data_IF_962040002397
#
_entry.id   IF_962040002397
#
_cell.length_a   1.000
_cell.length_b   1.000
_cell.length_c   1.000
_cell.angle_alpha   90.00
_cell.angle_beta   90.00
_cell.angle_gamma   90.00
#
_symmetry.space_group_name_H-M   'P 1'
#
loop_
_entity.id
_entity.type
_entity.pdbx_description
1 polymer ?
#
# COMPACT_ATOMS: atom_id res chain seq x y z
N UNK A 1 17.70 -24.66 19.41
CA UNK A 1 16.96 -24.97 19.13
C UNK A 1 16.24 -24.42 18.41
N UNK A 2 16.95 -24.04 17.01
CA UNK A 2 16.16 -24.88 15.82
C UNK A 2 15.11 -24.70 15.15
N UNK A 3 14.44 -23.22 14.56
CA UNK A 3 13.99 -23.08 13.36
C UNK A 3 13.80 -21.13 13.53
N UNK A 4 15.06 -20.73 12.96
CA UNK A 4 15.12 -19.79 12.75
C UNK A 4 16.26 -19.29 12.01
N UNK A 5 15.74 -19.76 10.88
CA UNK A 5 17.43 -19.24 9.90
C UNK A 5 16.21 -20.36 7.95
N UNK A 6 16.64 -19.65 6.73
CA UNK A 6 16.41 -19.45 5.82
C UNK A 6 15.10 -19.27 5.43
N UNK A 7 14.42 -17.86 4.65
CA UNK A 7 13.61 -17.72 3.55
C UNK A 7 14.35 -16.42 3.15
N UNK A 8 15.02 -17.40 2.05
CA UNK A 8 15.81 -16.38 1.23
C UNK A 8 14.46 -15.71 0.19
N UNK A 9 14.32 -14.20 0.43
CA UNK A 9 13.79 -13.66 -1.25
C UNK A 9 12.24 -14.24 -1.38
N UNK A 10 11.37 -13.82 -1.07
CA UNK A 10 10.11 -14.55 -1.35
C UNK A 10 9.08 -13.57 -2.22
N UNK A 11 8.95 -13.98 -3.22
CA UNK A 11 7.90 -13.05 -4.02
C UNK A 11 6.66 -13.91 -3.51
N UNK A 12 5.65 -13.55 -3.07
CA UNK A 12 4.64 -13.82 -2.92
C UNK A 12 3.66 -13.48 -3.58
N UNK A 13 2.94 -14.65 -5.02
CA UNK A 13 2.17 -14.12 -5.92
C UNK A 13 0.36 -14.67 -4.51
N UNK A 14 -0.18 -14.21 -4.27
CA UNK A 14 -1.04 -14.64 -3.98
C UNK A 14 -2.50 -14.75 -5.00
N UNK A 15 -3.61 -15.96 -4.93
CA UNK A 15 -4.31 -15.68 -6.03
C UNK A 15 -5.64 -16.16 -5.28
N UNK A 16 -5.97 -15.42 -4.19
CA UNK A 16 -7.36 -15.63 -3.26
C UNK A 16 -7.95 -14.47 -3.13
N UNK A 17 -9.36 -14.77 -3.21
CA UNK A 17 -10.49 -14.16 -3.00
C UNK A 17 -11.25 -13.49 -1.72
N UNK A 18 -9.75 -13.11 -0.58
CA UNK A 18 -10.38 -13.18 0.76
C UNK A 18 -9.44 -12.07 1.01
N UNK A 19 -9.73 -11.09 1.91
CA UNK A 19 -8.98 -10.41 3.01
C UNK A 19 -7.22 -11.09 3.44
N UNK A 20 -5.99 -10.00 3.31
CA UNK A 20 -4.95 -11.00 3.75
C UNK A 20 -4.41 -9.99 5.15
N UNK A 21 -4.10 -10.68 5.57
CA UNK A 21 -3.29 -10.13 7.56
C UNK A 21 -1.40 -10.66 7.50
N UNK A 22 -0.98 -9.65 7.14
CA UNK A 22 0.22 -9.78 6.99
C UNK A 22 1.30 -9.38 8.11
N UNK A 23 1.53 -9.76 9.28
CA UNK A 23 2.14 -9.21 10.36
C UNK A 23 3.62 -8.94 10.74
N UNK A 24 4.40 -9.65 9.74
CA UNK A 24 5.90 -9.48 10.11
C UNK A 24 6.66 -10.55 8.29
N UNK A 25 7.17 -9.46 7.63
CA UNK A 25 7.68 -9.53 6.03
C UNK A 25 8.72 -9.21 6.23
N UNK A 26 10.00 -9.58 5.44
CA UNK A 26 10.89 -9.11 4.71
C UNK A 26 11.35 -8.99 3.59
N UNK A 27 11.46 -8.54 2.46
CA UNK A 27 11.62 -8.57 0.86
C UNK A 27 10.54 -9.40 0.24
N UNK A 28 9.19 -8.71 0.58
CA UNK A 28 8.12 -9.37 0.07
C UNK A 28 8.14 -8.46 -1.34
N UNK A 29 7.89 -9.26 -2.53
CA UNK A 29 7.25 -8.92 -3.61
C UNK A 29 5.32 -9.45 -3.81
N UNK A 30 4.73 -8.32 -3.78
CA UNK A 30 3.00 -8.93 -3.86
C UNK A 30 2.81 -8.70 -4.86
N UNK A 31 2.28 -9.41 -5.71
CA UNK A 31 1.10 -9.28 -7.25
C UNK A 31 -0.24 -9.92 -7.31
N UNK A 32 -1.06 -9.52 -7.34
CA UNK A 32 -2.90 -10.47 -7.20
C UNK A 32 -3.27 -10.00 -8.49
N UNK A 33 -4.05 -11.30 -9.17
CA UNK A 33 -5.04 -10.49 -10.03
C UNK A 33 -6.14 -10.19 -10.29
N UNK A 34 -6.59 -9.81 -9.02
CA UNK A 34 -7.32 -9.00 -8.47
C UNK A 34 -7.96 -9.34 -7.20
N UNK A 35 -7.97 -8.53 -6.44
CA UNK A 35 -8.46 -8.46 -5.05
C UNK A 35 -9.76 -7.84 -4.78
N UNK A 36 -11.02 -8.74 -4.60
CA UNK A 36 -12.06 -7.99 -4.03
C UNK A 36 -12.30 -8.63 -2.85
N UNK A 37 -12.69 -7.64 -1.74
CA UNK A 37 -12.54 -7.77 -0.60
C UNK A 37 -13.42 -7.33 0.14
N UNK A 38 -13.92 -7.83 1.15
CA UNK A 38 -15.08 -7.76 1.76
C UNK A 38 -14.57 -7.08 3.29
N UNK A 39 -13.38 -6.99 3.57
CA UNK A 39 -12.63 -6.56 4.96
C UNK A 39 -12.36 -5.20 5.31
N UNK A 40 -11.08 -5.27 5.86
CA UNK A 40 -11.02 -3.48 6.26
C UNK A 40 -9.82 -3.29 5.31
N UNK A 41 -9.03 -4.40 4.59
CA UNK A 41 -7.67 -4.05 3.66
C UNK A 41 -7.63 -5.45 3.00
N UNK A 42 -7.12 -5.14 1.75
CA UNK A 42 -7.01 -5.94 0.99
C UNK A 42 -5.55 -6.22 0.96
N UNK A 43 -4.55 -5.59 1.03
CA UNK A 43 -3.09 -6.00 1.40
C UNK A 43 -2.65 -5.08 2.76
N UNK A 44 -2.47 -5.63 4.01
CA UNK A 44 -1.99 -5.26 4.89
C UNK A 44 -0.53 -5.63 5.25
N UNK A 45 0.45 -4.87 5.88
CA UNK A 45 2.25 -4.71 5.53
C UNK A 45 2.60 -4.11 6.51
N UNK A 46 3.56 -4.55 7.79
CA UNK A 46 4.24 -3.45 8.84
C UNK A 46 3.44 -3.91 9.71
N UNK A 47 3.85 -3.58 11.02
CA UNK A 47 3.63 -3.83 12.09
C UNK A 47 4.58 -2.58 13.28
N UNK A 48 3.47 -2.17 14.43
CA UNK A 48 4.32 -1.83 15.26
C UNK A 48 4.15 -0.31 15.80
N UNK A 49 3.49 0.33 14.47
CA UNK A 49 3.50 1.85 14.14
C UNK A 49 2.49 2.41 15.27
N UNK A 50 1.55 1.91 16.40
CA UNK A 50 0.29 2.36 16.60
C UNK A 50 0.65 3.37 17.80
N UNK A 51 1.78 2.71 18.86
CA UNK A 51 2.27 4.10 19.85
C UNK A 51 2.32 4.85 19.45
N UNK A 52 2.48 5.60 17.73
CA UNK A 52 2.91 7.06 17.28
C UNK A 52 1.37 7.69 17.73
N UNK A 53 -0.07 6.95 17.48
CA UNK A 53 -1.28 7.28 18.06
C UNK A 53 -1.55 8.04 19.38
N UNK A 54 -0.79 7.70 20.38
CA UNK A 54 -0.27 8.23 21.62
C UNK A 54 0.76 9.17 21.68
N UNK A 55 1.54 9.80 21.03
CA UNK A 55 2.65 10.70 20.52
C UNK A 55 4.38 9.65 21.45
N UNK A 56 3.68 7.90 21.14
CA UNK A 56 5.23 7.38 21.12
C UNK A 56 6.39 7.26 20.48
N UNK A 57 7.08 6.58 20.29
CA UNK A 57 7.64 5.86 18.97
C UNK A 57 7.52 4.55 18.72
N UNK A 58 7.33 4.75 17.48
CA UNK A 58 6.79 3.13 16.82
C UNK A 58 7.93 1.63 17.30
N UNK A 59 7.25 1.00 17.68
CA UNK A 59 7.91 -0.38 17.90
C UNK A 59 9.23 -0.95 16.92
N UNK A 60 9.89 -0.97 17.23
CA UNK A 60 11.29 -1.72 16.40
C UNK A 60 10.64 -2.99 15.67
N UNK A 61 10.82 -3.41 14.42
CA UNK A 61 10.33 -4.13 13.55
C UNK A 61 11.41 -4.86 12.34
N UNK A 62 10.90 -5.74 11.48
CA UNK A 62 12.27 -6.22 10.41
C UNK A 62 11.48 -6.13 8.95
N UNK A 63 10.41 -5.54 9.08
CA UNK A 63 10.08 -5.45 8.07
C UNK A 63 10.86 -4.37 7.07
N UNK A 64 11.31 -4.57 5.82
CA UNK A 64 11.88 -3.65 4.90
C UNK A 64 11.72 -4.19 3.46
N UNK A 65 12.19 -3.59 2.63
CA UNK A 65 12.62 -3.68 1.19
C UNK A 65 11.13 -4.54 0.39
N UNK A 66 9.97 -4.18 1.31
CA UNK A 66 9.01 -4.80 0.71
C UNK A 66 8.63 -3.80 -0.42
N UNK A 67 7.70 -4.84 -1.78
CA UNK A 67 7.47 -4.33 -2.76
C UNK A 67 5.71 -4.32 -3.01
N UNK A 68 5.12 -3.83 -3.29
CA UNK A 68 3.66 -3.73 -3.21
C UNK A 68 3.16 -3.40 -5.09
N UNK A 69 3.35 -4.30 -5.95
CA UNK A 69 3.24 -3.64 -7.60
C UNK A 69 2.77 -4.23 -8.46
N UNK A 70 1.70 -3.05 -9.09
CA UNK A 70 0.69 -3.57 -10.33
C UNK A 70 -0.32 -4.92 -9.99
N UNK A 71 -0.81 -4.73 -8.83
CA UNK A 71 -2.19 -5.37 -8.34
C UNK A 71 -2.86 -4.59 -9.19
N UNK A 72 -4.25 -5.19 -9.33
CA UNK A 72 -5.28 -4.96 -9.48
C UNK A 72 -6.14 -5.15 -8.32
N UNK A 73 -6.85 -4.30 -7.50
CA UNK A 73 -7.91 -4.21 -6.67
C UNK A 73 -9.12 -3.85 -6.33
N UNK A 74 -10.14 -4.31 -6.54
CA UNK A 74 -11.49 -3.55 -6.78
C UNK A 74 -12.09 -3.86 -5.99
N UNK A 75 -13.69 -3.29 -5.97
CA UNK A 75 -14.62 -3.58 -5.20
C UNK A 75 -14.59 -3.49 -3.35
N UNK A 76 -13.30 -2.95 -3.04
CA UNK A 76 -12.71 -3.20 -1.48
C UNK A 76 -13.42 -2.42 -0.28
N UNK A 77 -13.26 -2.97 1.01
CA UNK A 77 -13.85 -1.90 2.32
C UNK A 77 -15.17 -1.93 1.97
N UNK A 78 -15.86 -3.31 1.72
CA UNK A 78 -17.26 -3.20 1.99
C UNK A 78 -18.10 -3.04 3.50
N UNK A 79 -17.14 -3.84 4.47
CA UNK A 79 -18.08 -3.61 5.74
C UNK A 79 -17.02 -2.41 6.68
N UNK A 80 -15.87 -2.89 7.00
CA UNK A 80 -15.05 -2.03 7.89
C UNK A 80 -14.53 -0.77 7.32
N UNK A 81 -14.36 0.19 8.15
CA UNK A 81 -14.07 1.70 7.78
C UNK A 81 -12.86 2.18 8.07
N UNK A 82 -12.06 1.46 8.65
CA UNK A 82 -10.84 1.93 8.84
C UNK A 82 -9.43 1.13 8.90
N UNK A 83 -9.14 1.33 6.83
CA UNK A 83 -8.31 0.53 6.72
C UNK A 83 -8.17 1.60 4.95
N UNK A 84 -7.59 0.26 3.90
CA UNK A 84 -7.43 0.70 2.77
C UNK A 84 -7.31 -0.30 1.91
N UNK A 85 -7.27 -0.13 0.35
CA UNK A 85 -7.10 -1.27 -0.62
C UNK A 85 -5.51 -1.71 -0.34
N UNK A 86 -4.51 -0.44 0.47
CA UNK A 86 -2.96 -1.15 0.71
C UNK A 86 -3.03 -0.50 1.46
N UNK A 87 -2.70 -0.97 2.70
CA UNK A 87 -2.63 -0.51 4.60
C UNK A 87 -1.07 -0.91 4.70
N UNK A 88 -0.14 -0.04 5.01
CA UNK A 88 0.94 -0.03 5.65
C UNK A 88 1.56 0.47 7.44
N UNK A 89 2.11 -0.22 8.10
CA UNK A 89 2.23 0.34 9.55
C UNK A 89 3.68 -0.09 9.79
N UNK A 90 3.81 0.92 10.99
CA UNK A 90 5.07 0.67 11.61
C UNK A 90 6.36 1.39 10.37
N UNK A 91 7.73 0.76 10.74
CA UNK A 91 8.52 1.49 10.37
C UNK A 91 9.12 0.32 9.09
N UNK A 92 9.39 0.63 8.22
CA UNK A 92 9.10 -0.50 6.96
C UNK A 92 10.45 -0.09 6.09
N UNK A 93 11.66 0.32 6.97
CA UNK A 93 13.18 0.26 6.53
C UNK A 93 13.86 1.29 7.61
N UNK A 94 15.42 1.50 6.81
CA UNK A 94 15.83 2.58 7.57
C UNK A 94 16.14 3.61 6.74
N UNK A 95 15.82 3.65 5.81
CA UNK A 95 16.06 5.04 4.43
C UNK A 95 14.98 4.59 3.45
N UNK A 96 14.64 5.61 2.82
CA UNK A 96 14.00 5.52 1.29
C UNK A 96 14.08 4.19 0.55
N UNK A 97 15.55 4.24 0.53
CA UNK A 97 15.93 3.17 -0.68
C UNK A 97 15.79 1.67 0.03
N UNK A 98 15.60 1.11 1.11
CA UNK A 98 14.92 0.53 1.50
C UNK A 98 13.59 -0.11 2.31
N UNK A 99 13.32 1.07 1.90
CA UNK A 99 11.42 1.20 2.56
C UNK A 99 10.54 0.30 1.92
N UNK A 100 9.66 0.11 2.18
CA UNK A 100 8.56 -0.13 1.53
C UNK A 100 8.32 0.72 -0.18
N UNK A 101 7.59 -0.07 -1.08
CA UNK A 101 7.47 0.45 -2.06
C UNK A 101 6.00 0.17 -2.39
N UNK A 102 5.01 0.84 -2.48
CA UNK A 102 3.79 0.79 -3.02
C UNK A 102 3.63 1.23 -4.58
N UNK A 103 4.14 0.37 -5.71
CA UNK A 103 3.83 1.36 -7.26
C UNK A 103 2.95 0.90 -8.26
N UNK A 104 2.52 1.28 -9.15
CA UNK A 104 1.50 1.00 -10.54
C UNK A 104 0.59 -0.05 -10.25
N UNK A 105 -0.08 0.76 -8.99
CA UNK A 105 -0.76 -0.60 -8.71
C UNK A 105 -2.59 0.14 -9.19
N UNK A 106 -3.74 -1.01 -9.27
CA UNK A 106 -4.97 0.01 -9.76
C UNK A 106 -5.78 -0.28 -9.01
N UNK A 107 -6.33 0.51 -8.66
CA UNK A 107 -7.37 0.23 -7.54
C UNK A 107 -8.57 1.28 -7.77
N UNK A 108 -9.52 0.26 -7.52
CA UNK A 108 -11.45 1.18 -8.22
C UNK A 108 -12.27 0.80 -7.13
N UNK A 109 -13.31 1.46 -6.94
CA UNK A 109 -14.40 0.61 -6.54
C UNK A 109 -14.11 0.88 -5.31
N UNK A 110 -14.03 1.65 -4.37
CA UNK A 110 -13.85 1.68 -2.50
C UNK A 110 -15.56 1.58 -2.20
N UNK A 111 -16.02 0.47 -1.56
CA UNK A 111 -17.78 0.46 -1.42
C UNK A 111 -17.92 1.49 -0.25
N UNK A 112 -16.93 1.07 0.91
CA UNK A 112 -17.58 2.34 1.83
C UNK A 112 -17.48 3.74 1.48
N UNK A 113 -18.51 4.69 2.25
CA UNK A 113 -18.51 6.19 1.49
C UNK A 113 -18.20 6.80 2.63
N UNK A 114 -17.60 6.27 3.39
CA UNK A 114 -17.42 7.09 5.38
C UNK A 114 -16.15 7.04 6.22
N UNK A 115 -15.20 6.37 5.51
CA UNK A 115 -13.78 5.71 6.01
C UNK A 115 -12.68 4.94 5.22
N UNK A 116 -11.89 5.31 6.02
CA UNK A 116 -10.41 4.95 5.58
C UNK A 116 -9.62 5.80 4.24
N UNK A 117 -8.65 5.14 4.12
CA UNK A 117 -7.96 5.92 2.77
C UNK A 117 -7.44 4.84 1.63
N UNK A 118 -7.77 4.89 0.60
CA UNK A 118 -7.29 3.69 -0.80
C UNK A 118 -6.21 3.78 -0.38
N UNK A 119 -4.80 4.40 -0.66
CA UNK A 119 -3.02 3.81 -0.29
C UNK A 119 -2.68 4.70 1.15
N UNK A 120 -2.94 3.83 2.47
CA UNK A 120 -3.10 4.25 3.47
C UNK A 120 -1.52 3.86 4.30
N UNK A 121 -0.71 4.95 4.49
CA UNK A 121 0.52 4.68 4.91
C UNK A 121 -0.46 4.68 6.71
N UNK A 122 -0.55 4.13 7.44
CA UNK A 122 -1.21 4.44 9.34
C UNK A 122 0.17 4.76 10.08
N UNK A 123 -0.03 5.12 10.84
CA UNK A 123 0.61 5.28 12.47
C UNK A 123 1.86 4.62 12.29
N UNK A 124 3.55 5.56 12.32
CA UNK A 124 4.43 5.37 12.48
C UNK A 124 4.93 4.28 11.04
N UNK A 125 3.76 4.53 10.21
CA UNK A 125 4.74 4.14 8.86
C UNK A 125 5.62 5.15 8.27
N UNK A 126 6.86 4.44 8.42
CA UNK A 126 8.05 5.20 8.07
C UNK A 126 9.09 4.88 6.91
N UNK A 127 9.65 5.17 6.07
CA UNK A 127 10.05 5.17 4.66
C UNK A 127 9.25 4.40 3.47
N UNK A 128 8.03 5.14 3.02
CA UNK A 128 7.21 3.73 2.40
C UNK A 128 7.29 5.20 1.09
N UNK A 129 7.13 4.78 0.16
CA UNK A 129 7.10 4.84 -1.15
C UNK A 129 5.85 4.93 -2.05
N UNK A 130 5.52 5.59 -2.56
CA UNK A 130 3.64 5.46 -3.34
C UNK A 130 3.73 6.10 -4.55
N UNK A 131 4.03 5.25 -5.60
CA UNK A 131 4.70 6.04 -6.79
C UNK A 131 3.78 5.43 -7.86
N UNK A 132 3.00 6.28 -8.84
CA UNK A 132 2.84 6.03 -10.37
C UNK A 132 1.37 5.09 -10.36
N UNK A 133 0.29 4.73 -9.10
CA UNK A 133 -0.38 4.47 -8.90
C UNK A 133 -1.89 4.65 -9.52
N UNK A 134 -2.86 4.37 -9.92
CA UNK A 134 -3.76 4.52 -10.04
C UNK A 134 -5.12 4.39 -9.20
N UNK A 135 -5.93 5.19 -8.66
CA UNK A 135 -7.14 5.22 -8.30
C UNK A 135 -8.21 5.99 -8.70
N UNK A 136 -9.14 5.33 -8.95
CA UNK A 136 -10.47 6.02 -9.27
C UNK A 136 -11.79 5.23 -8.56
N UNK A 137 -13.13 6.01 -8.58
CA UNK A 137 -14.41 5.70 -8.17
C UNK A 137 -14.66 4.89 -7.06
N UNK A 138 -14.17 6.48 -6.17
CA UNK A 138 -13.52 6.27 -4.79
C UNK A 138 -14.42 7.64 -3.99
N UNK A 139 -15.13 7.53 -2.58
CA UNK A 139 -15.85 8.51 -1.88
C UNK A 139 -14.80 8.82 -0.89
N UNK A 140 -13.54 8.79 -0.53
CA UNK A 140 -12.72 8.68 0.52
C UNK A 140 -11.51 9.38 -0.07
N UNK A 141 -10.04 9.89 0.72
CA UNK A 141 -9.61 10.27 0.29
C UNK A 141 -8.16 8.81 -0.51
N UNK A 142 -8.04 9.45 -1.61
CA UNK A 142 -6.84 8.52 -1.80
C UNK A 142 -5.83 7.77 -1.36
N UNK A 143 -5.39 8.64 -0.42
CA UNK A 143 -4.02 8.35 0.50
C UNK A 143 -4.62 8.78 1.94
N UNK A 144 -3.69 8.05 2.71
CA UNK A 144 -3.59 8.80 4.20
C UNK A 144 -2.28 8.39 4.67
N UNK A 145 -1.32 9.72 5.10
CA UNK A 145 0.55 9.31 5.18
C UNK A 145 0.81 10.46 5.73
N UNK A 146 0.64 11.56 6.75
CA UNK A 146 0.99 12.59 7.00
C UNK A 146 1.27 12.30 8.50
N UNK A 147 2.02 11.93 8.71
CA UNK A 147 2.01 11.06 10.69
C UNK A 147 3.72 11.72 11.12
N UNK A 148 3.02 12.77 12.63
CA UNK A 148 3.98 13.21 13.15
C UNK A 148 5.28 11.75 13.38
N UNK A 149 6.01 12.12 12.67
CA UNK A 149 7.44 11.13 13.63
C UNK A 149 7.82 11.59 14.86
N UNK A 150 7.16 10.46 15.94
CA UNK A 150 7.44 9.97 17.01
C UNK A 150 8.64 9.45 17.52
N UNK A 151 9.21 9.05 16.40
CA UNK A 151 10.39 7.81 16.36
C UNK A 151 11.73 8.86 16.86
N UNK A 152 12.04 9.81 15.51
CA UNK A 152 13.12 10.68 15.94
C UNK A 152 12.71 12.11 16.34
N UNK A 153 11.10 11.94 16.76
CA UNK A 153 10.73 13.33 18.07
C UNK A 153 11.39 14.68 17.97
N UNK A 154 11.59 15.33 16.29
CA UNK A 154 11.87 16.41 15.84
C UNK A 154 11.06 17.33 15.25
N UNK A 155 9.89 16.32 15.40
CA UNK A 155 8.67 17.68 14.78
C UNK A 155 8.68 17.49 13.46
N UNK A 156 9.28 16.54 12.35
CA UNK A 156 9.33 16.12 10.88
C UNK A 156 8.28 15.26 11.06
N UNK A 157 7.50 14.64 9.99
CA UNK A 157 6.73 13.70 9.32
C UNK A 157 7.25 12.19 9.57
N UNK A 158 6.51 11.02 9.23
CA UNK A 158 7.33 10.06 9.11
C UNK A 158 7.65 10.25 7.55
N UNK A 159 8.69 9.33 6.92
CA UNK A 159 9.61 9.73 5.95
C UNK A 159 8.71 9.05 4.46
N UNK A 160 8.16 9.52 3.87
CA UNK A 160 7.01 9.42 3.13
C UNK A 160 7.52 10.14 1.56
N UNK A 161 7.42 9.68 0.08
CA UNK A 161 7.48 9.73 -1.06
C UNK A 161 5.88 9.37 -1.76
N UNK A 162 5.14 10.31 -2.77
CA UNK A 162 4.32 10.07 -3.13
C UNK A 162 4.35 11.26 -4.63
N UNK A 163 4.69 9.90 -5.65
CA UNK A 163 4.99 10.60 -6.85
C UNK A 163 4.33 9.84 -7.64
N UNK A 164 4.07 10.84 -9.12
CA UNK A 164 3.26 10.51 -9.89
C UNK A 164 1.63 9.59 -10.06
N UNK A 165 1.03 10.07 -8.78
CA UNK A 165 0.16 8.71 -8.94
C UNK A 165 -1.18 9.55 -10.10
N UNK A 166 -2.08 8.68 -9.92
CA UNK A 166 -3.29 9.72 -11.04
C UNK A 166 -4.30 8.96 -10.04
N UNK A 167 -5.35 9.97 -9.26
CA UNK A 167 -6.50 9.86 -8.29
C UNK A 167 -7.20 11.13 -8.16
N UNK A 168 -8.56 10.80 -8.37
CA UNK A 168 -9.20 11.88 -7.54
C UNK A 168 -9.02 12.88 -6.55
N UNK A 169 -8.96 14.16 -6.56
CA UNK A 169 -9.19 14.88 -4.81
C UNK A 169 -7.78 14.51 -4.08
N UNK A 170 -6.63 14.38 -4.97
CA UNK A 170 -5.35 14.34 -4.31
C UNK A 170 -5.05 15.45 -3.78
N UNK A 171 -3.93 15.16 -2.82
CA UNK A 171 -3.07 16.98 -2.03
C UNK A 171 -2.48 17.49 -3.16
N UNK A 172 -2.49 18.75 -3.23
CA UNK A 172 -1.29 19.34 -3.54
C UNK A 172 -0.39 19.14 -3.59
N UNK A 173 0.97 19.40 -3.83
CA UNK A 173 2.32 18.97 -4.01
C UNK A 173 3.29 19.76 -2.61
N UNK A 174 4.00 19.04 -2.43
CA UNK A 174 4.35 19.19 -0.91
C UNK A 174 5.91 18.88 -0.48
N UNK A 175 6.99 19.24 -0.34
CA UNK A 175 8.14 19.25 -0.05
C UNK A 175 8.72 19.65 1.27
N UNK A 176 8.21 18.86 2.14
CA UNK A 176 8.77 19.65 3.62
C UNK A 176 8.88 18.31 4.73
N UNK A 177 9.57 18.44 6.02
CA UNK A 177 9.70 17.41 7.18
C UNK A 177 9.70 16.47 6.32
N UNK A 178 10.70 15.88 5.90
CA UNK A 178 10.70 14.26 5.17
C UNK A 178 9.56 13.81 4.29
N UNK A 179 8.43 14.36 4.05
CA UNK A 179 7.32 14.09 2.99
C UNK A 179 7.58 15.30 2.00
N UNK A 180 7.70 13.97 0.50
CA UNK A 180 7.64 14.31 -0.73
C UNK A 180 6.12 14.34 -1.13
N UNK A 181 5.59 14.73 -1.97
CA UNK A 181 4.30 14.95 -2.72
C UNK A 181 4.76 15.63 -3.99
N UNK A 182 4.77 14.84 -5.65
CA UNK A 182 4.96 15.82 -6.50
C UNK A 182 4.37 15.09 -7.66
N UNK A 183 3.74 15.81 -8.85
CA UNK A 183 3.30 15.10 -9.84
C UNK A 183 2.63 13.94 -9.61
N UNK A 184 1.36 14.42 -8.47
CA UNK A 184 0.11 13.30 -8.77
C UNK A 184 -0.76 14.03 -9.83
N UNK A 185 -1.46 13.35 -10.51
CA UNK A 185 -2.44 13.46 -11.09
C UNK A 185 -4.00 13.65 -10.90
N UNK A 186 -4.79 14.48 -11.29
CA UNK A 186 -6.02 14.65 -10.93
C UNK A 186 -6.80 13.83 -11.54
N UNK A 187 -7.79 13.17 -11.54
CA UNK A 187 -8.56 12.43 -12.53
C UNK A 187 -9.75 12.70 -12.00
N UNK A 188 -10.96 12.20 -12.80
CA UNK A 188 -12.28 11.91 -12.61
C UNK A 188 -12.50 10.48 -13.33
N UNK A 189 -11.88 9.86 -13.88
CA UNK A 189 -12.06 8.30 -14.98
C UNK A 189 -10.89 7.48 -15.21
N UNK A 190 -11.45 6.31 -15.24
CA UNK A 190 -10.20 5.84 -15.46
C UNK A 190 -9.64 5.75 -17.20
N UNK A 191 -10.45 6.55 -17.86
CA UNK A 191 -9.81 6.44 -19.69
C UNK A 191 -8.63 7.83 -19.14
N UNK A 192 -8.31 8.47 -18.08
CA UNK A 192 -7.39 9.64 -17.96
C UNK A 192 -5.98 8.95 -18.02
N UNK A 193 -6.19 7.54 -17.05
CA UNK A 193 -4.92 7.19 -16.92
C UNK A 193 -4.26 6.44 -18.03
N UNK A 194 -2.67 6.59 -18.05
CA UNK A 194 -2.38 5.92 -18.86
C UNK A 194 -2.50 4.28 -19.27
N UNK A 195 -2.75 3.86 -20.21
CA UNK A 195 -2.55 2.54 -20.83
C UNK A 195 -1.70 1.77 -19.93
N UNK A 196 -0.67 2.01 -20.00
CA UNK A 196 0.58 1.62 -19.79
C UNK A 196 0.69 0.91 -18.46
N UNK A 197 -0.11 1.82 -16.77
CA UNK A 197 -0.94 2.02 -15.76
C UNK A 197 -1.89 0.43 -15.59
N UNK A 198 -2.65 0.81 -16.68
CA UNK A 198 -4.31 0.10 -16.68
C UNK A 198 -3.51 -1.45 -16.71
N UNK A 199 -3.36 -1.72 -17.96
CA UNK A 199 -2.98 -2.79 -18.49
C UNK A 199 -1.61 -3.82 -17.95
N UNK A 200 -0.84 -2.76 -16.95
CA UNK A 200 0.26 -3.31 -16.06
C UNK A 200 -0.69 -4.16 -14.94
N UNK A 201 -1.64 -3.40 -14.18
CA UNK A 201 -2.62 -4.04 -13.28
C UNK A 201 -3.11 -5.23 -13.11
N UNK A 202 -2.64 -6.10 -12.15
CA UNK A 202 -3.39 -7.66 -12.09
C UNK A 202 -2.43 -8.45 -12.75
N UNK A 203 -2.49 -9.71 -13.08
CA UNK A 203 -1.58 -10.95 -12.82
C UNK A 203 -0.94 -10.21 -14.52
N UNK A 204 -0.10 -10.61 -14.44
CA UNK A 204 1.37 -10.46 -15.76
C UNK A 204 0.81 -11.68 -16.36
N UNK A 205 0.87 -11.35 -17.92
CA UNK A 205 0.39 -12.42 -19.13
C UNK A 205 0.42 -13.90 -18.76
N UNK A 206 2.17 -14.14 -18.45
CA UNK A 206 2.54 -15.34 -18.14
C UNK A 206 2.22 -16.06 -17.01
N UNK A 207 1.25 -15.54 -16.52
CA UNK A 207 0.61 -16.24 -15.22
C UNK A 207 -1.05 -16.06 -15.01
N UNK A 208 -1.29 -15.87 -16.29
CA UNK A 208 -2.68 -15.83 -16.62
C UNK A 208 -3.43 -17.06 -16.64
N UNK A 209 -2.82 -18.19 -16.94
CA UNK A 209 -2.89 -19.40 -16.69
C UNK A 209 -3.54 -20.44 -15.54
N UNK A 210 -2.76 -19.83 -14.72
CA UNK A 210 -2.96 -19.93 -13.31
C UNK A 210 -4.76 -19.68 -12.60
N UNK A 211 -5.16 -18.93 -13.44
CA UNK A 211 -7.14 -18.56 -12.90
C UNK A 211 -7.59 -19.34 -13.58
N UNK A 212 -7.39 -20.34 -14.56
CA UNK A 212 -8.12 -21.29 -15.08
C UNK A 212 -7.51 -22.62 -14.91
N UNK A 213 -6.72 -23.01 -13.65
CA UNK A 213 -5.95 -23.86 -12.91
C UNK A 213 -6.95 -24.76 -12.19
N UNK A 214 -7.15 -25.92 -12.43
CA UNK A 214 -7.97 -26.57 -11.55
C UNK A 214 -7.10 -27.93 -10.93
N UNK A 215 -7.27 -28.70 -9.48
CA UNK A 215 -6.47 -29.55 -9.17
C UNK A 215 -6.84 -31.19 -9.58
N UNK A 216 -6.22 -32.14 -10.19
CA UNK A 216 -6.42 -33.10 -10.71
C UNK A 216 -7.35 -34.42 -9.77
#
# INVERSE_FOLDING_TARGET
SAMASRLNSSVYRFVYLLPTWCYFLWNLRSQSPGVHDQGEASISIGWGGWPDKVSLPAQPNYSNSNTISNNLIYDHMSLLGDGGAVYTNGITGTSMANGEHVSGNVVHDQLNTSGGHVLYTDNGASYVSILSNAVWNINVSPWGSKHVNYTVGDGTYDPTDIEGNYWPNGPSDYNNKSVLIQNNHDITGADQVPSSITAAGGIESQYQAILSWQPA
#
